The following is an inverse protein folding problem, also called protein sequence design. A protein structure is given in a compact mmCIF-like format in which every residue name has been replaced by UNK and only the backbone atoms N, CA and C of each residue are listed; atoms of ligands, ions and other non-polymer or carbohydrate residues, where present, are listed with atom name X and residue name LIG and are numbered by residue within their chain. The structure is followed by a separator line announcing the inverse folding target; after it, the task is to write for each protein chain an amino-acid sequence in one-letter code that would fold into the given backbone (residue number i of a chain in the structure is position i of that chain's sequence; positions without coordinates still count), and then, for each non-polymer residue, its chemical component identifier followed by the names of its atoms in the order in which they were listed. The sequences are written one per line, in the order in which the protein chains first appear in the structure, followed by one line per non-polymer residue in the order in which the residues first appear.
data_IF_577191781329
#
_entry.id   IF_577191781329
#
_cell.length_a   1.000
_cell.length_b   1.000
_cell.length_c   1.000
_cell.angle_alpha   90.00
_cell.angle_beta   90.00
_cell.angle_gamma   90.00
#
_symmetry.space_group_name_H-M   'P 1'
#
loop_
_entity.id
_entity.type
_entity.pdbx_description
1 polymer ?
#
# COMPACT_ATOMS: atom_id res chain seq x y z
N UNK A 1 -0.72 -34.27 -10.14
CA UNK A 1 -0.35 -33.32 -11.32
C UNK A 1 -1.18 -32.04 -10.85
N UNK A 2 -0.16 -31.34 -9.82
CA UNK A 2 -0.61 -29.90 -9.72
C UNK A 2 -0.45 -29.08 -11.10
N UNK A 3 -1.10 -28.40 -11.26
CA UNK A 3 -0.51 -27.21 -12.87
C UNK A 3 0.47 -26.48 -12.58
N UNK A 4 1.56 -26.45 -13.21
CA UNK A 4 2.69 -25.67 -12.53
C UNK A 4 2.19 -24.21 -13.16
N UNK A 5 1.74 -23.34 -12.20
CA UNK A 5 0.94 -21.68 -13.30
C UNK A 5 2.20 -21.45 -14.03
N UNK A 6 1.81 -21.30 -15.34
CA UNK A 6 2.66 -20.36 -15.89
C UNK A 6 2.98 -18.56 -15.70
N UNK A 7 3.99 -18.54 -14.91
CA UNK A 7 4.55 -17.55 -14.69
C UNK A 7 4.47 -16.64 -15.66
N UNK A 8 3.48 -15.48 -16.21
CA UNK A 8 3.26 -14.48 -17.05
C UNK A 8 4.05 -13.32 -16.56
N UNK A 9 5.08 -12.99 -17.58
CA UNK A 9 5.67 -11.36 -17.94
C UNK A 9 4.46 -10.77 -18.13
N UNK A 10 4.46 -9.75 -17.35
CA UNK A 10 3.38 -8.62 -17.64
C UNK A 10 4.17 -7.36 -17.26
N UNK A 11 4.13 -6.40 -18.23
CA UNK A 11 4.65 -4.54 -18.28
C UNK A 11 3.72 -3.78 -17.34
N UNK A 12 4.44 -2.79 -17.18
CA UNK A 12 3.59 -1.84 -16.22
C UNK A 12 2.26 -0.84 -17.23
N UNK A 13 2.35 -1.11 -18.59
CA UNK A 13 1.59 -0.91 -19.69
C UNK A 13 0.48 -1.63 -19.59
N UNK A 14 0.70 -3.01 -19.97
CA UNK A 14 -0.44 -3.90 -20.27
C UNK A 14 -1.13 -4.26 -18.53
N UNK A 15 -0.48 -4.01 -17.39
CA UNK A 15 -1.10 -3.81 -15.97
C UNK A 15 -1.97 -3.02 -15.55
N UNK A 16 -1.61 -1.40 -16.30
CA UNK A 16 -2.30 -0.15 -16.39
C UNK A 16 -3.57 -0.36 -17.04
N UNK A 17 -3.32 -1.20 -18.45
CA UNK A 17 -4.39 -1.52 -18.90
C UNK A 17 -5.39 -2.80 -18.13
N UNK A 18 -5.20 -3.76 -17.61
CA UNK A 18 -5.79 -4.97 -16.79
C UNK A 18 -6.74 -3.79 -15.78
N UNK A 19 -6.09 -2.93 -15.15
CA UNK A 19 -6.29 -2.11 -14.17
C UNK A 19 -8.01 -1.65 -15.04
N UNK A 20 -7.62 -0.79 -15.72
CA UNK A 20 -8.48 0.00 -16.74
C UNK A 20 -9.98 -0.59 -16.90
N UNK A 21 -9.72 -1.51 -17.48
CA UNK A 21 -10.91 -2.64 -17.32
C UNK A 21 -11.83 -3.11 -15.95
N UNK A 22 -11.00 -2.89 -15.22
CA UNK A 22 -11.42 -3.22 -13.34
C UNK A 22 -12.51 -2.05 -13.40
N UNK A 23 -13.89 -2.74 -12.99
CA UNK A 23 -14.96 -1.51 -12.12
C UNK A 23 -14.30 -1.05 -10.53
N UNK A 24 -14.83 -0.05 -11.10
CA UNK A 24 -14.38 0.89 -9.30
C UNK A 24 -15.86 -0.12 -8.20
N UNK A 25 -14.98 -0.32 -7.10
CA UNK A 25 -15.54 -1.31 -5.90
C UNK A 25 -15.61 0.30 -4.60
N UNK A 26 -14.88 1.32 -4.73
CA UNK A 26 -14.80 1.69 -3.81
C UNK A 26 -15.94 3.03 -4.06
N UNK A 27 -17.23 2.96 -3.91
CA UNK A 27 -17.91 4.09 -4.86
C UNK A 27 -17.12 4.36 -6.21
N UNK A 28 -16.81 5.91 -6.50
CA UNK A 28 -16.42 6.44 -7.42
C UNK A 28 -14.70 5.38 -8.29
N UNK A 29 -14.49 5.44 -7.19
CA UNK A 29 -13.03 5.13 -7.29
C UNK A 29 -12.58 3.51 -7.30
N UNK A 30 -11.48 3.59 -8.13
CA UNK A 30 -10.85 2.52 -8.58
C UNK A 30 -9.53 2.00 -7.87
N UNK A 31 -9.66 1.27 -6.57
CA UNK A 31 -8.84 1.03 -5.44
C UNK A 31 -7.84 -0.15 -5.86
N UNK A 32 -6.32 0.24 -6.20
CA UNK A 32 -5.22 -0.79 -6.34
C UNK A 32 -4.74 -1.02 -4.84
N UNK A 33 -4.74 -2.25 -4.21
CA UNK A 33 -3.24 -2.52 -3.19
C UNK A 33 -2.17 -3.30 -3.85
N UNK A 34 -1.31 -3.06 -3.35
CA UNK A 34 0.19 -3.30 -3.63
C UNK A 34 0.52 -3.76 -2.34
N UNK A 35 0.82 -5.18 -2.33
CA UNK A 35 1.22 -5.41 -1.19
C UNK A 35 2.53 -6.44 -0.94
N UNK A 36 3.20 -6.71 0.08
CA UNK A 36 4.30 -7.38 0.24
C UNK A 36 5.14 -7.22 1.23
N UNK A 37 6.57 -8.02 1.38
CA UNK A 37 7.79 -7.63 2.38
C UNK A 37 8.47 -6.45 2.49
N UNK A 38 8.75 -5.71 3.22
CA UNK A 38 9.56 -4.65 3.10
C UNK A 38 10.81 -4.97 2.02
N UNK A 39 11.44 -4.23 1.61
CA UNK A 39 11.94 -4.26 0.46
C UNK A 39 11.95 -4.97 -1.08
N UNK A 40 10.68 -5.02 -1.02
CA UNK A 40 9.92 -6.05 -2.63
C UNK A 40 10.38 -4.84 -3.60
N UNK A 41 10.21 -4.18 -3.37
CA UNK A 41 9.55 -2.98 -4.95
C UNK A 41 8.16 -2.61 -5.07
N UNK A 42 7.22 -2.29 -3.88
CA UNK A 42 6.09 -1.89 -4.16
C UNK A 42 6.05 -0.56 -4.25
N UNK A 43 6.86 0.52 -3.92
CA UNK A 43 6.53 1.75 -3.99
C UNK A 43 7.52 2.06 -5.65
N UNK A 44 8.25 1.88 -6.06
CA UNK A 44 8.77 1.36 -7.62
C UNK A 44 7.41 1.23 -8.27
N UNK A 45 6.48 0.20 -8.23
CA UNK A 45 5.62 -0.11 -8.65
C UNK A 45 4.61 0.68 -9.11
N UNK A 46 4.14 0.85 -7.73
CA UNK A 46 3.03 1.80 -7.46
C UNK A 46 3.42 3.38 -7.88
N UNK A 47 4.46 3.49 -8.34
CA UNK A 47 4.84 4.62 -8.62
C UNK A 47 4.92 4.63 -10.16
N UNK A 48 5.43 3.99 -11.18
CA UNK A 48 5.41 3.82 -12.23
C UNK A 48 3.88 3.49 -12.81
N UNK A 49 2.67 2.85 -12.05
CA UNK A 49 1.45 2.48 -12.54
C UNK A 49 0.79 3.57 -12.02
N UNK A 50 1.27 4.47 -11.05
CA UNK A 50 0.73 6.07 -11.04
C UNK A 50 0.51 6.46 -12.18
N UNK A 51 1.86 6.06 -12.41
CA UNK A 51 2.04 7.57 -13.68
C UNK A 51 1.34 7.54 -15.47
N UNK A 52 1.37 6.24 -14.99
CA UNK A 52 0.66 5.44 -16.49
C UNK A 52 -0.94 5.70 -16.36
N UNK A 53 -1.25 5.50 -15.39
CA UNK A 53 -2.70 5.91 -14.64
C UNK A 53 -3.39 6.86 -14.39
N UNK A 54 -2.44 8.27 -14.15
CA UNK A 54 -2.67 8.89 -13.51
C UNK A 54 -3.31 9.10 -12.26
N UNK A 55 -3.14 7.82 -11.48
CA UNK A 55 -3.58 7.78 -10.05
C UNK A 55 -2.99 8.14 -8.45
N UNK A 56 -3.53 8.91 -7.87
CA UNK A 56 -2.95 8.99 -6.90
C UNK A 56 -2.42 7.84 -5.44
N UNK A 57 -0.91 7.90 -4.86
CA UNK A 57 -0.83 7.14 -4.09
C UNK A 57 -0.45 7.06 -3.05
N UNK A 58 -1.35 6.67 -1.76
CA UNK A 58 -0.49 6.63 -0.10
C UNK A 58 -0.06 5.37 0.01
N UNK A 59 0.89 5.72 0.63
CA UNK A 59 2.22 4.65 1.50
C UNK A 59 1.53 4.42 2.66
N UNK A 60 1.35 3.06 3.37
CA UNK A 60 1.26 2.48 4.20
C UNK A 60 2.09 3.50 5.50
N UNK A 61 3.30 3.44 5.13
CA UNK A 61 4.35 4.17 5.87
C UNK A 61 3.99 5.67 6.43
N UNK A 62 2.86 6.20 5.77
CA UNK A 62 2.17 7.62 6.14
C UNK A 62 1.10 7.43 7.40
N UNK A 63 0.48 6.25 6.99
CA UNK A 63 -0.88 5.35 7.44
C UNK A 63 -0.65 5.01 8.62
N UNK A 64 0.74 4.19 9.29
CA UNK A 64 1.26 3.52 10.40
C UNK A 64 1.25 4.73 11.69
N UNK A 65 0.90 4.32 13.08
CA UNK A 65 0.78 4.77 14.18
C UNK A 65 2.09 4.30 15.00
N UNK A 66 3.56 4.82 14.28
CA UNK A 66 4.41 3.97 15.00
C UNK A 66 4.98 3.01 14.48
N UNK A 67 6.15 2.44 15.22
CA UNK A 67 6.01 0.22 14.98
C UNK A 67 5.13 -0.05 15.37
N UNK A 68 4.45 0.29 16.67
CA UNK A 68 3.71 -0.82 17.55
C UNK A 68 2.45 -0.83 17.38
N UNK A 69 1.83 0.32 16.68
CA UNK A 69 0.22 -0.02 16.35
C UNK A 69 0.16 0.21 14.49
N UNK A 70 1.13 -0.46 13.92
CA UNK A 70 1.54 -0.42 12.64
C UNK A 70 0.07 -1.20 11.68
N UNK A 71 0.19 -2.41 12.31
CA UNK A 71 -0.80 -2.86 11.41
C UNK A 71 -1.92 -3.94 12.34
N UNK A 72 -2.11 -3.01 13.39
CA UNK A 72 -3.55 -3.16 14.49
C UNK A 72 -4.55 -3.09 13.77
N UNK A 73 -5.80 -3.12 14.66
CA UNK A 73 -7.24 -2.34 14.38
C UNK A 73 -6.94 -0.79 14.22
N UNK A 74 -6.59 -0.48 14.81
CA UNK A 74 -6.66 1.33 15.18
C UNK A 74 -6.08 2.00 13.98
N UNK A 75 -5.31 1.49 13.24
CA UNK A 75 -4.36 1.67 11.57
C UNK A 75 -5.71 1.53 10.98
N UNK A 76 -6.39 0.31 10.78
CA UNK A 76 -7.28 0.22 9.86
C UNK A 76 -8.21 0.59 9.81
N UNK A 77 -8.74 0.60 11.47
CA UNK A 77 -10.05 1.79 11.68
C UNK A 77 -10.06 3.56 11.44
N UNK A 78 -8.32 3.55 11.00
CA UNK A 78 -8.40 4.81 10.73
C UNK A 78 -8.45 5.17 9.17
N UNK A 79 -8.03 4.09 8.59
CA UNK A 79 -7.68 4.04 6.98
C UNK A 79 -9.44 4.08 6.90
N UNK A 80 -9.75 3.32 7.52
CA UNK A 80 -11.65 3.24 7.19
C UNK A 80 -12.38 4.63 7.66
N UNK A 81 -12.19 5.19 8.51
CA UNK A 81 -12.89 6.56 8.94
C UNK A 81 -12.07 7.78 7.95
N UNK A 82 -11.11 7.62 7.38
CA UNK A 82 -10.17 8.96 7.42
C UNK A 82 -10.17 8.52 5.07
N UNK A 83 -10.12 7.82 5.13
CA UNK A 83 -9.84 7.02 3.49
C UNK A 83 -11.57 6.44 2.67
N UNK A 84 -11.37 5.41 3.83
CA UNK A 84 -12.47 4.57 2.65
C UNK A 84 -13.73 5.36 3.00
N UNK A 85 -14.36 5.19 4.06
CA UNK A 85 -16.06 6.15 4.21
C UNK A 85 -15.99 7.26 3.53
N UNK A 86 -15.29 8.50 3.48
CA UNK A 86 -15.05 9.67 2.33
C UNK A 86 -15.73 8.91 0.85
N UNK A 87 -14.60 8.02 0.35
CA UNK A 87 -14.87 7.92 -0.89
C UNK A 87 -15.91 6.49 -1.35
N UNK A 88 -16.43 6.45 -0.10
CA UNK A 88 -18.00 5.63 0.14
C UNK A 88 -18.88 6.21 -0.44
N UNK A 89 -18.79 7.54 0.64
CA UNK A 89 -19.72 8.65 -0.07
C UNK A 89 -19.81 9.55 -0.83
N UNK A 90 -18.64 9.43 -1.71
CA UNK A 90 -18.50 10.82 -3.08
C UNK A 90 -17.83 11.67 -2.55
N UNK A 91 -16.98 11.95 -1.04
CA UNK A 91 -16.82 12.87 -0.66
C UNK A 91 -15.04 13.12 -0.70
N UNK A 92 -14.34 14.12 -0.82
CA UNK A 92 -13.42 14.17 -0.52
C UNK A 92 -12.02 13.30 0.36
N UNK A 93 -11.20 13.12 0.14
CA UNK A 93 -10.24 12.26 1.44
C UNK A 93 -9.38 13.22 2.16
N UNK A 94 -9.39 12.97 3.22
CA UNK A 94 -8.70 13.66 4.47
C UNK A 94 -7.73 13.00 5.33
N UNK A 95 -6.66 12.58 5.17
CA UNK A 95 -5.85 11.51 6.00
C UNK A 95 -4.34 12.45 6.83
N UNK A 96 -4.29 12.19 7.69
CA UNK A 96 -3.25 12.00 8.32
C UNK A 96 -1.96 11.64 8.25
N UNK A 97 -0.68 12.10 7.66
CA UNK A 97 0.53 11.55 7.83
C UNK A 97 1.34 11.33 9.04
N UNK A 98 1.71 10.30 9.78
CA UNK A 98 2.67 10.16 10.81
C UNK A 98 4.33 10.67 9.99
N UNK A 99 4.47 11.34 11.31
CA UNK A 99 6.09 12.15 10.79
C UNK A 99 6.81 11.36 11.84
N UNK A 100 7.59 10.51 11.15
CA UNK A 100 8.29 9.15 11.78
C UNK A 100 9.54 9.91 12.60
N UNK A 101 9.69 11.07 12.59
CA UNK A 101 11.05 11.96 13.35
C UNK A 101 10.08 12.60 14.78
N UNK A 102 9.49 12.64 14.90
CA UNK A 102 8.61 13.72 15.67
C UNK A 102 7.59 12.82 16.51
N UNK A 103 7.19 11.42 16.07
CA UNK A 103 6.50 10.41 16.06
C UNK A 103 5.33 10.77 16.66
N UNK A 104 4.47 11.48 15.69
CA UNK A 104 3.11 12.07 16.00
C UNK A 104 2.49 11.81 14.42
N UNK A 105 1.24 12.31 14.43
CA UNK A 105 0.25 12.60 13.08
C UNK A 105 0.88 14.25 12.90
N UNK A 106 0.96 14.19 11.55
CA UNK A 106 1.17 15.83 11.00
C UNK A 106 0.56 16.54 10.39
N UNK A 107 0.27 17.34 9.40
CA UNK A 107 -0.81 17.99 8.51
C UNK A 107 -1.86 16.72 7.97
N UNK A 108 -2.75 17.59 7.83
CA UNK A 108 -4.05 16.55 7.02
C UNK A 108 -3.80 16.72 5.98
N UNK A 109 -3.96 15.89 4.30
CA UNK A 109 -3.67 15.80 3.09
C UNK A 109 -4.77 15.08 2.66
N UNK A 110 -5.46 16.59 1.82
CA UNK A 110 -6.53 15.80 1.17
C UNK A 110 -6.46 15.50 -0.46
N UNK A 111 -7.35 14.74 -0.66
CA UNK A 111 -6.89 14.35 -2.31
C UNK A 111 -8.45 13.37 -2.41
N UNK A 112 -8.58 13.73 -4.09
CA UNK A 112 -10.23 13.46 -4.56
C UNK A 112 -9.40 12.17 -5.60
N UNK A 113 -9.42 11.10 -5.67
CA UNK A 113 -8.71 10.19 -6.73
C UNK A 113 -9.55 9.47 -7.81
N UNK A 114 -9.70 9.11 -8.75
CA UNK A 114 -10.73 8.56 -9.53
C UNK A 114 -9.75 7.27 -9.55
N UNK A 115 -8.50 7.54 -8.86
CA UNK A 115 -7.85 5.75 -9.21
C UNK A 115 -6.94 6.27 -8.16
N UNK A 116 -7.22 5.24 -7.24
CA UNK A 116 -6.21 5.19 -5.77
C UNK A 116 -5.18 4.01 -5.58
N UNK A 117 -4.17 4.11 -5.38
CA UNK A 117 -3.24 2.88 -4.82
C UNK A 117 -2.80 3.11 -3.74
N UNK A 118 -2.91 1.79 -2.90
CA UNK A 118 -2.23 2.06 -1.72
C UNK A 118 -1.00 0.91 -1.46
N UNK A 119 -0.40 1.49 -0.86
CA UNK A 119 0.86 0.35 -1.29
C UNK A 119 1.87 0.51 -0.01
N UNK A 120 2.24 -0.97 0.31
CA UNK A 120 2.81 -1.13 1.94
C UNK A 120 2.87 -2.37 1.96
N UNK A 121 3.54 -2.17 3.61
CA UNK A 121 3.24 -3.87 4.05
C UNK A 121 1.95 -3.76 4.60
N UNK A 122 0.93 -4.57 4.95
CA UNK A 122 -0.75 -4.92 4.70
C UNK A 122 -1.50 -3.86 4.04
N UNK A 123 -0.98 -3.00 2.77
CA UNK A 123 -2.25 -2.68 2.50
C UNK A 123 -3.20 -3.24 1.59
N UNK A 124 -3.15 -4.72 1.77
CA UNK A 124 -3.85 -5.82 1.10
C UNK A 124 -4.51 -6.23 2.58
N UNK A 125 -5.09 -5.97 3.60
CA UNK A 125 -4.97 -6.49 4.91
C UNK A 125 -6.84 -6.91 4.38
N UNK A 126 -6.98 -7.55 5.41
CA UNK A 126 -9.00 -8.36 4.95
C UNK A 126 -9.71 -6.45 5.22
N UNK A 127 -9.74 -5.77 6.22
CA UNK A 127 -10.45 -4.55 6.02
C UNK A 127 -10.28 -3.72 4.87
N UNK A 128 -9.60 -3.90 4.16
CA UNK A 128 -9.51 -2.88 3.00
C UNK A 128 -9.77 -3.97 1.50
N UNK A 129 -9.61 -4.67 1.88
CA UNK A 129 -9.37 -5.93 0.47
C UNK A 129 -10.64 -5.79 -0.17
N UNK A 130 -11.69 -6.03 0.47
CA UNK A 130 -13.15 -6.08 -0.13
C UNK A 130 -13.30 -5.02 -0.65
N UNK A 131 -12.92 -3.92 -1.01
CA UNK A 131 -12.95 -2.25 -1.56
C UNK A 131 -11.90 -2.34 -2.74
N UNK A 132 -11.35 -3.50 -3.33
CA UNK A 132 -10.10 -3.15 -4.04
C UNK A 132 -10.77 -4.14 -5.23
N UNK A 133 -10.68 -3.35 -6.28
CA UNK A 133 -10.65 -3.29 -7.61
C UNK A 133 -9.73 -3.97 -8.26
N UNK A 134 -8.73 -4.31 -7.58
CA UNK A 134 -7.32 -5.26 -7.69
C UNK A 134 -6.27 -5.36 -6.90
N UNK A 135 -5.71 -6.42 -6.64
CA UNK A 135 -5.09 -6.38 -5.38
C UNK A 135 -4.01 -7.37 -5.88
N UNK A 136 -2.86 -6.60 -5.86
CA UNK A 136 -0.88 -6.89 -6.18
C UNK A 136 -0.38 -7.73 -5.05
N UNK A 137 1.00 -8.59 -5.19
CA UNK A 137 1.70 -9.17 -4.08
C UNK A 137 2.62 -8.87 -4.77
N UNK A 138 3.89 -8.31 -4.11
CA UNK A 138 5.41 -8.75 -4.83
C UNK A 138 5.80 -9.65 -3.69
N UNK A 139 6.27 -10.86 -4.07
CA UNK A 139 7.68 -11.40 -2.88
C UNK A 139 8.50 -10.81 -3.68
N UNK A 140 9.13 -11.27 -2.52
CA UNK A 140 10.76 -11.06 -1.83
C UNK A 140 11.26 -11.96 -1.23
N UNK A 141 12.32 -12.72 -1.72
CA UNK A 141 13.16 -13.18 -0.69
C UNK A 141 13.51 -12.24 0.70
N UNK A 142 12.99 -13.02 1.70
CA UNK A 142 13.61 -11.83 3.10
C UNK A 142 14.50 -11.29 3.33
N UNK A 143 15.96 -12.03 2.63
CA UNK A 143 16.98 -11.56 3.37
C UNK A 143 17.21 -10.71 2.17
N UNK A 144 16.99 -10.61 0.89
CA UNK A 144 16.91 -9.61 -0.15
C UNK A 144 16.51 -8.56 -0.04
N UNK A 145 15.15 -8.45 1.09
CA UNK A 145 14.56 -7.83 1.27
C UNK A 145 15.14 -6.54 2.07
N UNK A 146 15.31 -7.65 3.09
CA UNK A 146 16.22 -6.63 4.90
C UNK A 146 17.10 -6.07 4.34
N UNK A 147 18.08 -6.50 3.21
CA UNK A 147 18.96 -5.83 2.83
C UNK A 147 19.05 -5.03 1.92
N UNK A 148 18.04 -4.76 1.34
CA UNK A 148 17.56 -3.35 0.35
C UNK A 148 17.09 -2.75 1.63
N UNK A 149 16.22 -2.85 2.07
CA UNK A 149 15.79 -1.80 3.43
C UNK A 149 16.60 -1.11 4.65
N UNK A 150 17.55 -1.98 4.66
CA UNK A 150 18.97 -1.55 5.39
C UNK A 150 20.01 -0.97 4.87
N UNK A 151 20.15 -0.83 3.45
CA UNK A 151 20.88 0.06 2.09
C UNK A 151 20.15 1.26 1.75
N UNK A 152 19.04 1.24 2.05
CA UNK A 152 17.88 2.09 1.72
C UNK A 152 17.69 3.03 3.18
N UNK A 153 17.72 2.78 4.24
CA UNK A 153 17.11 3.44 5.62
C UNK A 153 17.97 3.26 6.48
N UNK A 154 19.14 2.50 6.11
CA UNK A 154 20.42 2.70 7.44
C UNK A 154 20.09 1.82 8.32
N UNK A 155 21.26 1.32 8.92
CA UNK A 155 21.55 0.22 9.97
C UNK A 155 20.94 0.42 11.16
N UNK A 156 20.35 1.71 11.71
CA UNK A 156 19.85 2.37 13.03
C UNK A 156 18.47 2.09 12.78
N UNK A 157 17.63 1.26 11.63
CA UNK A 157 15.94 0.48 11.68
C UNK A 157 16.71 -0.75 12.41
N UNK A 158 17.89 -1.69 12.39
CA UNK A 158 17.84 -3.30 12.09
C UNK A 158 17.06 -3.98 13.13
N UNK A 159 16.94 -2.95 14.18
CA UNK A 159 16.36 -4.06 15.38
C UNK A 159 14.86 -3.76 15.13
N UNK A 160 14.31 -2.44 15.11
CA UNK A 160 12.74 -2.11 14.56
C UNK A 160 12.49 -3.62 13.28
N UNK A 161 13.40 -3.40 11.99
CA UNK A 161 12.84 -4.03 11.04
C UNK A 161 12.61 -5.58 11.27
N UNK A 162 13.64 -5.84 11.81
CA UNK A 162 13.64 -7.27 12.34
C UNK A 162 12.73 -8.03 13.41
N UNK A 163 11.62 -7.17 14.00
CA UNK A 163 10.21 -7.36 14.64
C UNK A 163 9.88 -7.41 13.56
N UNK A 164 9.54 -6.23 12.77
CA UNK A 164 8.64 -6.05 11.68
C UNK A 164 8.51 -7.32 10.77
N UNK A 165 9.72 -7.99 10.44
CA UNK A 165 9.50 -9.28 9.46
C UNK A 165 8.88 -10.51 10.13
N UNK A 166 8.63 -10.65 11.56
CA UNK A 166 8.14 -11.85 12.36
C UNK A 166 6.90 -11.03 12.41
N UNK A 167 5.65 -9.85 12.27
CA UNK A 167 4.84 -9.45 12.31
C UNK A 167 4.03 -9.12 10.65
N UNK A 168 4.95 -8.84 9.96
CA UNK A 168 3.99 -8.66 8.15
C UNK A 168 3.65 -9.87 7.64
#
# INVERSE_FOLDING_TARGET
MASHDEIQIIDVVQLAALVTTRPALLGATKLILIDGPAGSGKSTLAKLLAQELGAEVIHMDDLYHGWEDALTASTFTRIGSQILEPLISGTSVSYQKFDWIKYQFSEWVEVNPAILIIEGVGAASKEIRNYSSMTIWIEVEPNLGMQRVLQRDGNQISSQMATWQLEE
#
